data_IF_687122257954
#
_entry.id   IF_687122257954
#
_cell.length_a   1.000
_cell.length_b   1.000
_cell.length_c   1.000
_cell.angle_alpha   90.00
_cell.angle_beta   90.00
_cell.angle_gamma   90.00
#
_symmetry.space_group_name_H-M   'P 1'
#
loop_
_entity.id
_entity.type
_entity.pdbx_description
1 polymer ?
#
# COMPACT_ATOMS: atom_id res chain seq x y z
N UNK A 1 30.04 -19.26 23.20
CA UNK A 1 28.87 -19.45 22.57
C UNK A 1 28.12 -19.68 22.88
N UNK A 2 27.40 -18.40 23.50
CA UNK A 2 26.19 -18.51 23.92
C UNK A 2 24.62 -18.29 23.28
N UNK A 3 24.09 -19.00 23.15
CA UNK A 3 22.45 -19.23 22.34
C UNK A 3 21.51 -18.25 22.74
N UNK A 4 21.01 -17.58 21.32
CA UNK A 4 20.10 -17.13 21.85
C UNK A 4 18.61 -17.47 22.19
N UNK A 5 18.15 -17.11 23.20
CA UNK A 5 17.31 -17.57 24.10
C UNK A 5 15.88 -17.33 22.69
N UNK A 6 14.96 -18.07 22.19
CA UNK A 6 14.11 -18.22 21.24
C UNK A 6 12.88 -17.06 22.26
N UNK A 7 12.83 -15.51 21.71
CA UNK A 7 11.56 -14.91 22.81
C UNK A 7 10.31 -15.27 22.42
N UNK A 8 9.63 -15.27 24.17
CA UNK A 8 8.67 -15.25 24.23
C UNK A 8 7.53 -14.44 23.54
N UNK A 9 6.21 -14.30 22.70
CA UNK A 9 5.74 -13.23 22.28
C UNK A 9 5.18 -12.53 23.35
N UNK A 10 6.19 -11.29 23.73
CA UNK A 10 5.57 -10.26 24.66
C UNK A 10 4.36 -9.31 24.10
N UNK A 11 3.32 -9.46 24.34
CA UNK A 11 1.89 -8.38 23.88
C UNK A 11 2.10 -6.63 24.65
N UNK A 12 2.40 -5.89 23.66
CA UNK A 12 1.94 -4.67 24.56
C UNK A 12 0.82 -3.97 23.36
N UNK A 13 0.45 -3.65 24.51
CA UNK A 13 -1.31 -3.23 23.95
C UNK A 13 -0.80 -2.14 23.29
N UNK A 14 -1.42 -1.52 21.78
CA UNK A 14 -1.71 -0.53 21.68
C UNK A 14 -2.80 0.21 22.13
N UNK A 15 -2.97 1.92 22.27
CA UNK A 15 -3.72 2.57 22.76
C UNK A 15 -5.15 2.05 21.64
N UNK A 16 -6.45 2.39 22.44
CA UNK A 16 -7.72 2.26 21.79
C UNK A 16 -8.48 3.61 21.43
N UNK A 17 -8.74 3.93 20.25
CA UNK A 17 -9.09 4.91 19.58
C UNK A 17 -10.74 4.11 18.81
N UNK A 18 -11.77 4.34 18.58
CA UNK A 18 -13.02 4.61 18.11
C UNK A 18 -13.00 3.18 17.14
N UNK A 19 -13.81 1.88 17.94
CA UNK A 19 -14.56 0.96 17.37
C UNK A 19 -13.56 0.23 16.26
N UNK A 20 -12.20 0.09 15.90
CA UNK A 20 -11.12 -0.53 15.38
C UNK A 20 -11.10 -1.95 16.22
N UNK A 21 -11.03 -3.04 15.05
CA UNK A 21 -10.11 -4.57 16.16
C UNK A 21 -9.07 -4.43 16.05
N UNK A 22 -9.34 -5.18 17.79
CA UNK A 22 -8.13 -4.94 18.57
C UNK A 22 -7.16 -5.40 18.25
N UNK A 23 -5.95 -5.38 18.29
CA UNK A 23 -4.37 -5.37 17.38
C UNK A 23 -3.43 -6.03 19.21
N UNK A 24 -2.43 -6.23 18.13
CA UNK A 24 -1.14 -6.69 19.60
C UNK A 24 0.03 -6.24 18.59
N UNK A 25 1.38 -5.85 19.18
CA UNK A 25 2.41 -6.04 18.61
C UNK A 25 2.96 -7.84 18.69
N UNK A 26 3.18 -8.37 17.34
CA UNK A 26 3.82 -9.59 17.49
C UNK A 26 5.20 -9.36 16.76
N UNK A 27 6.38 -10.40 17.00
CA UNK A 27 7.61 -9.82 16.66
C UNK A 27 7.69 -10.83 15.39
N UNK A 28 7.95 -10.87 14.13
CA UNK A 28 8.57 -11.32 13.18
C UNK A 28 9.54 -12.06 13.57
N UNK A 29 9.76 -13.29 12.21
CA UNK A 29 11.17 -14.12 12.62
C UNK A 29 12.19 -13.38 12.43
N UNK A 30 12.46 -11.94 11.86
CA UNK A 30 13.09 -11.19 11.66
C UNK A 30 13.66 -9.84 12.67
N UNK A 31 12.89 -9.80 13.35
CA UNK A 31 12.68 -9.27 14.72
C UNK A 31 11.54 -7.60 14.96
N UNK A 32 11.24 -7.74 13.61
CA UNK A 32 9.66 -6.66 12.96
C UNK A 32 8.73 -7.00 14.32
N UNK A 33 8.31 -5.44 14.30
CA UNK A 33 7.05 -5.52 15.36
C UNK A 33 5.57 -5.43 14.33
N UNK A 34 5.16 -6.54 14.12
CA UNK A 34 4.03 -6.83 12.97
C UNK A 34 2.47 -6.51 14.03
N UNK A 35 1.20 -6.00 13.87
CA UNK A 35 0.09 -5.62 13.95
C UNK A 35 -0.39 -6.99 13.86
N UNK A 36 -0.42 -7.61 14.69
CA UNK A 36 -1.51 -8.81 14.55
C UNK A 36 -2.82 -8.42 15.45
N UNK A 37 -4.34 -9.94 15.25
CA UNK A 37 -5.11 -9.79 15.44
C UNK A 37 -4.89 -10.45 16.87
N UNK A 38 -5.91 -10.29 17.44
CA UNK A 38 -5.66 -11.13 18.93
C UNK A 38 -6.36 -12.70 18.61
N UNK A 39 -5.57 -13.73 19.46
CA UNK A 39 -5.73 -14.92 18.99
C UNK A 39 -7.21 -15.49 19.01
N UNK A 40 -8.13 -14.89 19.32
CA UNK A 40 -9.89 -15.05 19.50
C UNK A 40 -10.27 -15.00 17.94
N UNK A 41 -9.44 -14.03 16.69
CA UNK A 41 -9.33 -14.01 15.54
C UNK A 41 -9.22 -15.00 14.91
N UNK A 42 -8.44 -15.93 14.76
CA UNK A 42 -8.47 -17.18 14.14
C UNK A 42 -9.82 -18.07 14.11
N UNK A 43 -9.84 -18.52 15.80
CA UNK A 43 -10.68 -18.60 16.37
C UNK A 43 -12.18 -18.91 16.24
N UNK A 44 -12.22 -17.38 15.90
CA UNK A 44 -14.02 -17.19 15.65
C UNK A 44 -14.45 -16.56 14.12
N UNK A 45 -13.67 -16.92 13.52
CA UNK A 45 -13.95 -17.13 11.70
C UNK A 45 -15.71 -17.54 11.65
N UNK A 46 -16.32 -16.59 10.88
CA UNK A 46 -17.69 -16.94 11.00
C UNK A 46 -18.12 -17.74 9.83
N UNK A 47 -18.84 -18.92 10.10
CA UNK A 47 -19.18 -20.26 9.23
C UNK A 47 -19.33 -20.15 7.85
N UNK A 48 -20.00 -18.84 7.59
CA UNK A 48 -20.46 -18.58 6.30
C UNK A 48 -19.14 -17.66 5.48
N UNK A 49 -18.02 -17.41 6.28
CA UNK A 49 -16.98 -16.46 5.58
C UNK A 49 -16.96 -16.89 4.39
N UNK A 50 -16.59 -16.06 3.10
CA UNK A 50 -16.74 -16.47 1.97
C UNK A 50 -15.07 -17.21 1.11
N UNK A 51 -14.18 -16.50 1.96
CA UNK A 51 -12.69 -16.70 1.87
C UNK A 51 -12.18 -17.24 0.28
N UNK A 52 -12.50 -15.93 -0.67
CA UNK A 52 -12.85 -16.73 -2.29
C UNK A 52 -11.71 -16.83 -2.62
N UNK A 53 -10.04 -16.13 -2.21
CA UNK A 53 -8.91 -16.87 -2.06
C UNK A 53 -8.63 -18.21 -1.87
N UNK A 54 -8.63 -18.58 -0.72
CA UNK A 54 -8.29 -19.59 0.02
C UNK A 54 -8.66 -20.45 -0.54
N UNK A 55 -10.41 -20.59 -0.61
CA UNK A 55 -10.88 -21.97 -0.78
C UNK A 55 -11.04 -21.87 -2.81
N UNK A 56 -10.37 -20.90 -3.58
CA UNK A 56 -10.12 -21.39 -4.82
C UNK A 56 -10.99 -21.80 -5.53
N UNK A 57 -11.38 -22.17 -7.01
CA UNK A 57 -11.88 -22.83 -8.03
C UNK A 57 -12.19 -24.58 -7.45
N UNK A 58 -11.24 -24.59 -6.81
CA UNK A 58 -11.06 -25.94 -6.26
C UNK A 58 -12.15 -26.52 -5.65
N UNK A 59 -13.04 -25.72 -4.79
CA UNK A 59 -14.46 -26.11 -4.36
C UNK A 59 -14.12 -27.01 -2.96
N UNK A 60 -13.07 -26.54 -2.12
CA UNK A 60 -12.98 -26.78 -0.97
C UNK A 60 -13.49 -25.71 0.01
N UNK A 61 -13.77 -26.59 1.05
CA UNK A 61 -14.89 -25.60 2.12
C UNK A 61 -13.32 -24.48 2.79
N UNK A 62 -13.79 -23.42 3.34
CA UNK A 62 -12.89 -22.69 4.11
C UNK A 62 -12.38 -23.87 5.39
N UNK A 63 -11.06 -23.74 5.84
CA UNK A 63 -10.15 -24.24 7.15
C UNK A 63 -10.80 -23.12 8.28
N UNK A 64 -11.21 -23.78 9.18
CA UNK A 64 -11.26 -23.62 10.44
C UNK A 64 -10.51 -23.94 11.59
N UNK A 65 -10.29 -23.40 12.44
CA UNK A 65 -9.59 -23.98 13.60
C UNK A 65 -10.53 -24.66 15.24
N UNK A 66 -10.74 -25.82 15.18
CA UNK A 66 -11.42 -26.37 15.92
C UNK A 66 -11.37 -25.57 17.79
N UNK A 67 -10.20 -25.45 18.13
CA UNK A 67 -9.28 -25.18 19.21
C UNK A 67 -8.31 -24.51 19.41
N UNK A 68 -8.01 -24.20 20.14
CA UNK A 68 -6.16 -23.42 20.74
C UNK A 68 -5.55 -24.27 20.73
N UNK A 69 -5.68 -25.70 20.61
CA UNK A 69 -4.49 -26.63 20.40
C UNK A 69 -3.84 -27.16 19.29
N UNK A 70 -5.72 -26.90 18.49
CA UNK A 70 -5.07 -26.94 16.85
C UNK A 70 -3.96 -25.90 16.51
N UNK A 71 -4.34 -25.32 16.71
CA UNK A 71 -3.43 -24.10 16.18
C UNK A 71 -1.88 -24.24 15.56
N UNK A 72 -1.03 -24.46 14.56
CA UNK A 72 0.40 -24.85 14.26
C UNK A 72 0.99 -23.84 15.41
N UNK A 73 2.15 -24.00 16.19
CA UNK A 73 3.00 -23.18 16.04
C UNK A 73 3.33 -22.37 14.88
N UNK A 74 3.98 -21.34 14.84
CA UNK A 74 4.45 -20.60 13.20
C UNK A 74 5.24 -19.99 14.21
N UNK A 75 6.37 -19.59 12.66
CA UNK A 75 7.37 -17.95 12.68
C UNK A 75 7.13 -17.33 11.42
N UNK A 76 7.02 -16.32 11.97
CA UNK A 76 6.34 -15.43 10.50
C UNK A 76 7.46 -14.04 10.57
N UNK A 77 7.53 -13.89 8.67
CA UNK A 77 8.08 -13.56 8.19
C UNK A 77 7.56 -12.37 8.07
N UNK A 78 8.00 -11.13 7.87
CA UNK A 78 7.69 -9.76 7.42
C UNK A 78 7.70 -10.01 6.34
N UNK A 79 6.78 -9.13 4.87
CA UNK A 79 6.68 -9.42 3.74
C UNK A 79 7.30 -8.14 3.29
N UNK A 80 8.74 -8.39 2.12
CA UNK A 80 8.66 -7.32 1.63
C UNK A 80 8.03 -6.44 0.72
N UNK A 81 8.07 -5.53 0.15
CA UNK A 81 7.31 -5.29 -1.58
C UNK A 81 7.50 -5.90 -2.14
N UNK A 82 8.77 -6.82 -2.91
CA UNK A 82 8.21 -7.43 -3.52
C UNK A 82 8.36 -9.24 -3.42
N UNK A 83 7.83 -9.40 -2.46
CA UNK A 83 6.73 -10.48 -2.32
C UNK A 83 5.39 -10.05 -1.80
N UNK A 84 5.11 -9.32 -1.59
CA UNK A 84 3.90 -8.38 -1.92
C UNK A 84 3.22 -8.25 -2.86
N UNK A 85 4.22 -8.10 -4.29
CA UNK A 85 3.90 -7.81 -5.57
C UNK A 85 3.97 -8.81 -6.08
N UNK A 86 4.61 -10.21 -5.35
CA UNK A 86 4.36 -11.36 -5.97
C UNK A 86 2.98 -11.79 -6.08
N UNK A 87 2.64 -11.84 -4.62
CA UNK A 87 1.50 -12.79 -4.30
C UNK A 87 0.12 -11.59 -5.12
N UNK A 88 0.28 -10.08 -5.53
CA UNK A 88 -0.63 -9.27 -6.04
C UNK A 88 -0.89 -9.61 -7.43
N UNK A 89 0.46 -10.11 -7.89
CA UNK A 89 0.27 -11.16 -9.37
C UNK A 89 -0.34 -12.05 -9.34
N UNK A 90 0.15 -13.24 -8.86
CA UNK A 90 -0.79 -14.45 -7.90
C UNK A 90 -2.21 -14.34 -8.08
N UNK A 91 -2.78 -13.30 -6.94
CA UNK A 91 -4.39 -13.24 -7.30
C UNK A 91 -5.25 -12.40 -8.59
N UNK A 92 -4.10 -11.74 -9.06
CA UNK A 92 -4.66 -10.96 -10.60
C UNK A 92 -4.68 -12.10 -11.14
N UNK A 93 -3.69 -13.51 -11.67
CA UNK A 93 -3.71 -14.18 -12.42
C UNK A 93 -4.46 -15.49 -12.04
N UNK A 94 -4.67 -15.89 -10.86
CA UNK A 94 -6.00 -16.52 -10.25
C UNK A 94 -7.05 -16.14 -10.16
N UNK A 95 -7.64 -15.20 -9.50
CA UNK A 95 -8.76 -14.65 -9.49
C UNK A 95 -9.25 -13.27 -10.18
N UNK A 96 -9.02 -12.94 -11.42
CA UNK A 96 -8.75 -11.93 -12.15
C UNK A 96 -10.27 -10.92 -11.71
N UNK A 97 -11.45 -11.37 -11.95
CA UNK A 97 -12.79 -10.66 -11.70
C UNK A 97 -12.74 -9.93 -9.96
N UNK A 98 -12.13 -11.53 -9.21
CA UNK A 98 -12.17 -10.67 -7.78
C UNK A 98 -11.14 -9.51 -7.41
N UNK A 99 -9.89 -9.76 -8.23
CA UNK A 99 -9.20 -8.60 -8.27
C UNK A 99 -9.52 -7.20 -8.44
N UNK A 100 -10.17 -7.39 -9.40
CA UNK A 100 -11.05 -5.89 -9.71
C UNK A 100 -11.71 -5.42 -9.05
N UNK A 101 -12.38 -6.40 -8.08
CA UNK A 101 -13.80 -5.62 -7.23
C UNK A 101 -13.16 -5.72 -5.56
N UNK A 102 -11.53 -6.13 -5.34
CA UNK A 102 -11.19 -5.98 -3.92
C UNK A 102 -11.20 -4.65 -3.48
N UNK A 103 -11.54 -4.04 -2.74
CA UNK A 103 -11.65 -2.86 -2.30
C UNK A 103 -10.61 -3.04 -0.35
N UNK A 104 -10.57 -1.83 -0.13
CA UNK A 104 -9.84 -1.40 0.95
C UNK A 104 -10.15 -2.11 2.41
N UNK A 105 -9.16 -2.84 3.27
CA UNK A 105 -9.82 -3.26 4.21
C UNK A 105 -9.93 -2.51 5.45
N UNK A 106 -11.10 -2.01 6.04
CA UNK A 106 -11.59 -1.80 7.21
C UNK A 106 -10.90 -1.97 8.51
N UNK A 107 -11.29 -3.23 8.82
CA UNK A 107 -11.16 -4.18 9.59
C UNK A 107 -10.66 -5.71 9.37
N UNK A 108 -9.55 -5.82 10.77
CA UNK A 108 -9.48 -7.68 10.31
C UNK A 108 -10.45 -8.43 9.89
N UNK A 109 -11.60 -8.25 10.06
CA UNK A 109 -12.83 -9.27 10.03
C UNK A 109 -13.11 -9.21 8.43
N UNK A 110 -13.05 -7.96 7.55
CA UNK A 110 -12.91 -7.56 6.09
C UNK A 110 -12.38 -8.94 5.60
N UNK A 111 -10.81 -9.29 5.83
CA UNK A 111 -10.40 -10.25 5.60
C UNK A 111 -10.75 -11.88 5.35
N UNK A 112 -11.24 -12.22 6.05
CA UNK A 112 -12.71 -13.18 6.05
C UNK A 112 -13.44 -13.63 5.02
N UNK A 113 -13.44 -12.11 3.82
CA UNK A 113 -13.94 -12.14 2.37
C UNK A 113 -13.02 -13.28 1.72
N UNK A 114 -11.80 -13.13 1.63
CA UNK A 114 -10.58 -13.33 0.62
C UNK A 114 -9.81 -14.62 1.11
N UNK A 115 -9.60 -14.14 2.66
CA UNK A 115 -8.64 -15.96 3.35
C UNK A 115 -9.68 -16.51 4.36
N UNK A 116 -9.33 -17.63 4.70
CA UNK A 116 -9.59 -18.79 5.57
C UNK A 116 -8.53 -18.32 7.37
N UNK A 117 -8.95 -18.72 8.06
CA UNK A 117 -8.19 -19.19 9.20
C UNK A 117 -6.78 -19.46 9.15
N UNK A 118 -6.68 -20.43 7.83
CA UNK A 118 -5.66 -21.28 8.50
C UNK A 118 -4.55 -20.18 7.65
N UNK A 119 -4.71 -19.62 6.40
CA UNK A 119 -4.25 -18.88 5.48
C UNK A 119 -3.65 -17.72 6.58
N UNK A 120 -4.69 -17.05 6.91
CA UNK A 120 -4.53 -16.07 7.92
C UNK A 120 -3.54 -16.23 9.04
N UNK A 121 -3.88 -17.06 9.40
CA UNK A 121 -2.77 -17.60 10.98
C UNK A 121 -1.25 -18.00 10.26
N UNK A 122 -1.05 -18.99 8.93
CA UNK A 122 -0.03 -19.65 8.63
C UNK A 122 0.66 -17.90 7.61
N UNK A 123 0.46 -17.53 6.77
CA UNK A 123 1.25 -16.39 6.24
C UNK A 123 1.07 -15.16 6.72
N UNK A 124 0.05 -15.33 8.21
CA UNK A 124 0.28 -13.54 8.73
C UNK A 124 -0.84 -13.13 8.60
N UNK A 125 -1.61 -12.57 9.15
CA UNK A 125 -3.25 -11.66 8.56
C UNK A 125 -2.39 -10.37 8.45
N UNK A 126 -1.25 -9.46 8.88
CA UNK A 126 -0.58 -8.48 8.48
C UNK A 126 -0.18 -8.47 7.44
N UNK A 127 0.33 -9.84 6.71
CA UNK A 127 1.06 -9.91 5.22
C UNK A 127 0.01 -9.94 4.12
N UNK A 128 -1.13 -10.79 4.94
CA UNK A 128 -2.20 -10.64 4.04
C UNK A 128 -3.27 -9.07 3.78
N UNK A 129 -3.04 -8.31 4.98
CA UNK A 129 -3.99 -7.09 4.77
C UNK A 129 -3.17 -6.57 3.82
N UNK A 130 -1.64 -6.35 4.15
CA UNK A 130 -0.89 -5.64 3.04
C UNK A 130 -1.36 -5.86 2.00
N UNK A 131 -1.64 -6.73 1.28
CA UNK A 131 -1.69 -7.55 -0.11
C UNK A 131 -3.19 -6.79 -0.72
N UNK A 132 -4.24 -7.25 0.04
CA UNK A 132 -5.58 -6.92 -0.04
C UNK A 132 -5.80 -5.48 0.28
N UNK A 133 -4.87 -4.61 1.13
CA UNK A 133 -4.91 -2.89 0.98
C UNK A 133 -4.15 -2.04 -0.26
N UNK A 134 -3.62 -3.18 -1.12
CA UNK A 134 -2.39 -2.58 -1.87
C UNK A 134 -3.03 -2.81 -3.15
N UNK A 135 -4.00 -3.89 -3.20
CA UNK A 135 -4.93 -4.38 -4.53
C UNK A 135 -6.36 -3.33 -4.59
N UNK A 136 -6.94 -3.01 -3.07
CA UNK A 136 -7.88 -2.20 -3.31
C UNK A 136 -7.63 -0.86 -3.57
N UNK A 137 -6.41 -0.09 -3.13
CA UNK A 137 -5.81 0.93 -3.07
C UNK A 137 -5.59 0.90 -4.87
N UNK A 138 -5.17 0.03 -5.70
CA UNK A 138 -4.71 0.10 -7.57
C UNK A 138 -6.08 0.11 -7.77
N UNK A 139 -6.94 -0.53 -7.11
CA UNK A 139 -8.34 -0.33 -7.84
C UNK A 139 -9.06 0.92 -7.54
N UNK A 140 -8.89 1.56 -6.63
CA UNK A 140 -9.52 3.22 -6.20
C UNK A 140 -8.86 4.05 -7.00
N UNK A 141 -7.57 3.68 -7.47
CA UNK A 141 -6.60 4.59 -8.62
C UNK A 141 -7.66 4.25 -9.97
N UNK A 142 -7.54 3.23 -10.18
CA UNK A 142 -8.16 3.03 -11.17
C UNK A 142 -9.79 3.32 -11.60
N UNK A 143 -10.45 3.52 -10.58
CA UNK A 143 -12.13 4.23 -10.22
C UNK A 143 -11.67 5.69 -10.35
N UNK A 144 -11.01 6.27 -9.95
CA UNK A 144 -10.64 7.56 -9.75
C UNK A 144 -10.33 8.07 -11.30
N UNK A 145 -9.23 6.99 -11.74
CA UNK A 145 -8.71 7.75 -13.31
C UNK A 145 -10.19 7.49 -14.78
N UNK A 146 -10.71 6.26 -14.35
CA UNK A 146 -12.27 6.18 -15.11
C UNK A 146 -13.22 7.29 -14.79
N UNK A 147 -13.10 7.44 -13.78
CA UNK A 147 -14.15 9.14 -13.87
C UNK A 147 -13.49 10.42 -14.30
N UNK A 148 -12.54 10.83 -14.09
CA UNK A 148 -11.68 11.63 -14.47
C UNK A 148 -11.86 11.84 -16.07
N UNK A 149 -11.45 10.71 -16.38
CA UNK A 149 -11.97 10.36 -17.97
C UNK A 149 -13.14 10.51 -18.53
N UNK A 150 -14.28 10.38 -17.80
CA UNK A 150 -15.39 10.53 -18.10
C UNK A 150 -15.71 12.13 -17.70
N UNK A 151 -15.46 12.80 -16.59
CA UNK A 151 -15.40 14.43 -16.43
C UNK A 151 -15.21 15.16 -17.85
N UNK A 152 -13.53 14.53 -18.39
CA UNK A 152 -13.20 15.56 -19.49
C UNK A 152 -13.91 15.21 -20.36
N UNK A 153 -14.20 13.86 -21.11
CA UNK A 153 -15.09 13.97 -21.99
C UNK A 153 -16.69 14.41 -21.98
N UNK A 154 -17.22 14.32 -20.86
CA UNK A 154 -18.68 15.40 -20.77
C UNK A 154 -18.20 16.78 -20.88
N UNK A 155 -16.94 17.62 -20.36
CA UNK A 155 -16.68 18.98 -20.60
C UNK A 155 -16.35 19.22 -22.35
N UNK A 156 -16.37 18.54 -23.07
CA UNK A 156 -16.26 19.04 -24.73
C UNK A 156 -14.64 19.42 -24.97
N UNK A 157 -13.99 19.28 -23.84
CA UNK A 157 -12.58 19.86 -23.93
C UNK A 157 -11.67 18.96 -24.31
N UNK A 158 -11.37 19.04 -25.48
CA UNK A 158 -9.63 18.21 -26.22
C UNK A 158 -9.25 17.24 -26.08
N UNK A 159 -9.31 15.76 -26.52
CA UNK A 159 -9.00 14.53 -26.44
C UNK A 159 -8.28 14.80 -24.91
N UNK A 160 -9.52 12.79 -24.52
CA UNK A 160 -8.58 12.54 -23.37
C UNK A 160 -7.10 12.08 -23.69
N UNK A 161 -6.26 12.27 -22.62
CA UNK A 161 -4.93 11.30 -22.25
C UNK A 161 -4.88 10.20 -23.01
N UNK A 162 -4.28 9.90 -23.82
CA UNK A 162 -3.87 8.91 -24.20
C UNK A 162 -3.12 7.69 -22.96
N UNK A 163 -3.90 6.27 -23.00
CA UNK A 163 -2.89 5.58 -21.86
C UNK A 163 -1.63 5.62 -22.01
N UNK A 164 -0.48 5.39 -22.46
CA UNK A 164 0.36 5.95 -23.02
C UNK A 164 1.23 7.43 -21.81
N UNK A 165 0.60 8.86 -22.17
CA UNK A 165 0.14 9.73 -21.78
C UNK A 165 0.55 9.58 -20.25
N UNK A 166 -0.80 9.12 -19.79
CA UNK A 166 -0.84 8.66 -18.82
C UNK A 166 0.18 8.26 -17.73
N UNK A 167 0.10 6.97 -18.08
CA UNK A 167 0.99 5.85 -17.61
C UNK A 167 2.62 6.68 -17.49
N UNK A 168 3.15 7.97 -18.14
CA UNK A 168 4.37 8.35 -18.20
C UNK A 168 4.00 9.61 -17.05
N UNK A 169 3.10 9.81 -16.26
CA UNK A 169 2.84 10.81 -15.77
C UNK A 169 2.48 10.62 -14.23
N UNK A 170 2.01 9.20 -14.49
CA UNK A 170 1.69 8.35 -13.13
C UNK A 170 3.20 7.75 -12.74
N UNK A 171 4.11 7.58 -13.57
CA UNK A 171 5.59 7.01 -13.28
C UNK A 171 6.21 7.55 -12.92
N UNK A 172 6.09 9.14 -13.51
CA UNK A 172 7.12 10.58 -13.06
C UNK A 172 6.54 10.29 -11.55
N UNK A 173 5.41 10.57 -11.10
CA UNK A 173 5.06 11.03 -9.67
C UNK A 173 5.04 10.28 -8.85
N UNK A 174 5.47 8.50 -9.38
CA UNK A 174 5.49 7.32 -8.36
C UNK A 174 6.97 7.62 -8.46
N UNK A 175 7.72 7.67 -9.33
CA UNK A 175 9.15 8.07 -8.87
C UNK A 175 9.66 9.13 -8.26
N UNK A 176 8.91 10.39 -8.58
CA UNK A 176 9.04 11.62 -7.60
C UNK A 176 9.07 11.04 -6.05
N UNK A 177 7.81 10.59 -5.52
CA UNK A 177 7.12 10.49 -4.41
C UNK A 177 7.93 9.26 -3.71
N UNK A 178 9.35 8.28 -4.37
CA UNK A 178 10.02 7.22 -4.26
C UNK A 178 11.10 8.00 -3.57
N UNK A 179 11.58 8.97 -3.31
CA UNK A 179 12.17 9.75 -2.37
C UNK A 179 11.57 10.46 -1.34
N UNK A 180 11.95 9.93 -0.38
CA UNK A 180 11.99 10.09 1.60
C UNK A 180 11.47 11.64 1.65
N UNK A 181 12.08 12.60 0.59
CA UNK A 181 11.96 13.97 1.50
C UNK A 181 10.32 14.47 0.18
N UNK A 182 10.42 14.37 -0.80
CA UNK A 182 9.85 14.61 -1.55
C UNK A 182 8.27 13.83 -0.68
N UNK A 183 8.36 13.00 -0.61
CA UNK A 183 7.30 12.24 0.36
C UNK A 183 6.72 12.84 1.53
N UNK A 184 7.92 13.78 2.04
CA UNK A 184 7.75 14.38 3.79
C UNK A 184 6.75 15.85 3.08
N UNK A 185 7.67 16.44 1.98
CA UNK A 185 6.48 17.28 1.32
C UNK A 185 5.20 17.35 1.10
N UNK A 186 5.13 16.73 0.11
CA UNK A 186 3.75 15.72 0.14
C UNK A 186 2.60 15.83 1.28
N UNK A 187 3.11 15.08 2.39
CA UNK A 187 2.51 14.46 3.42
C UNK A 187 2.12 16.08 4.18
N UNK A 188 3.11 17.31 4.08
CA UNK A 188 2.95 18.80 4.95
C UNK A 188 2.28 19.28 4.15
N UNK A 189 1.77 19.29 2.90
CA UNK A 189 0.79 20.11 1.83
C UNK A 189 -0.04 19.94 2.64
N UNK A 190 -0.97 21.34 2.50
CA UNK A 190 -1.82 21.71 3.53
C UNK A 190 -3.48 22.01 3.03
N UNK A 191 -3.12 22.60 1.68
CA UNK A 191 -3.68 22.81 0.66
C UNK A 191 -4.21 24.26 0.11
N UNK A 192 -3.04 25.25 1.25
CA UNK A 192 -2.62 26.56 0.82
C UNK A 192 -2.60 27.12 -0.55
N UNK A 193 -1.57 26.29 -1.14
CA UNK A 193 -0.98 26.26 -2.65
C UNK A 193 -1.49 25.27 -3.75
N UNK A 194 -1.01 25.94 -4.92
CA UNK A 194 -1.36 24.75 -5.81
C UNK A 194 0.05 23.30 -5.40
N UNK A 195 -0.80 21.92 -5.60
CA UNK A 195 0.42 21.08 -5.15
C UNK A 195 1.61 20.59 -6.11
N UNK A 196 1.60 21.33 -7.39
CA UNK A 196 2.49 21.40 -8.42
C UNK A 196 3.56 22.41 -8.02
N UNK A 197 2.70 23.55 -7.23
CA UNK A 197 4.24 24.23 -6.70
C UNK A 197 5.44 23.19 -5.23
N UNK A 198 5.01 22.04 -4.97
CA UNK A 198 6.01 21.37 -4.11
C UNK A 198 7.27 20.93 -5.11
N UNK A 199 6.79 20.77 -6.78
CA UNK A 199 7.93 20.18 -7.24
C UNK A 199 9.29 21.62 -7.56
N UNK A 200 10.33 20.78 -7.21
CA UNK A 200 11.39 21.48 -7.46
C UNK A 200 11.58 22.48 -9.05
N UNK A 201 13.02 23.40 -9.60
CA UNK A 201 12.75 23.89 -10.77
C UNK A 201 13.23 22.85 -11.42
N UNK A 202 13.96 21.93 -10.75
CA UNK A 202 14.59 20.53 -11.55
C UNK A 202 13.62 19.69 -11.97
N UNK A 203 12.50 19.56 -11.38
CA UNK A 203 11.79 18.78 -11.52
C UNK A 203 11.01 19.33 -12.90
N UNK A 204 10.82 20.45 -13.08
CA UNK A 204 9.87 21.06 -14.31
C UNK A 204 10.85 21.12 -15.20
N UNK A 205 12.11 21.37 -15.39
CA UNK A 205 12.99 21.56 -16.75
C UNK A 205 13.46 20.07 -16.94
N UNK A 206 13.65 19.08 -16.04
CA UNK A 206 14.74 17.64 -16.04
C UNK A 206 13.68 17.17 -15.92
N UNK A 207 12.45 16.99 -15.28
CA UNK A 207 11.28 15.91 -15.16
C UNK A 207 10.54 16.34 -16.32
N UNK A 208 10.91 17.19 -17.26
CA UNK A 208 9.47 17.62 -18.26
C UNK A 208 8.51 18.08 -18.07
N UNK A 209 8.33 18.60 -16.73
CA UNK A 209 6.44 18.99 -16.04
C UNK A 209 6.39 20.58 -16.93
N UNK A 210 7.26 21.42 -17.34
CA UNK A 210 6.89 22.54 -17.95
C UNK A 210 6.47 22.50 -19.53
N UNK A 211 6.87 20.83 -20.18
CA UNK A 211 5.93 21.08 -21.34
C UNK A 211 4.57 20.62 -21.22
N UNK A 212 4.27 19.74 -20.47
CA UNK A 212 2.66 18.97 -19.78
C UNK A 212 1.64 20.60 -20.21
N UNK A 213 0.89 19.85 -20.81
CA UNK A 213 -0.53 21.03 -21.90
C UNK A 213 -1.18 20.92 -20.33
N UNK A 214 -2.73 21.85 -20.47
CA UNK A 214 -3.23 21.36 -19.03
C UNK A 214 -3.88 20.41 -18.58
N UNK A 215 -4.20 19.88 -19.53
CA UNK A 215 -5.01 18.39 -19.44
C UNK A 215 -3.84 17.59 -18.23
N UNK A 216 -3.12 17.33 -19.35
CA UNK A 216 -2.12 16.75 -18.04
C UNK A 216 -0.94 17.01 -16.93
N UNK A 217 -1.06 18.31 -16.80
CA UNK A 217 -0.86 18.75 -15.53
C UNK A 217 -1.88 18.88 -14.53
N UNK A 218 -3.16 18.77 -14.82
CA UNK A 218 -4.23 18.29 -14.05
C UNK A 218 -4.16 17.17 -14.27
N UNK A 219 -3.97 16.14 -14.59
CA UNK A 219 -3.83 14.93 -14.28
C UNK A 219 -2.97 14.38 -13.14
N UNK A 220 -1.46 15.40 -13.23
CA UNK A 220 -0.46 14.71 -12.09
C UNK A 220 -0.71 16.06 -10.59
N UNK A 221 -2.15 17.14 -10.76
CA UNK A 221 -2.27 17.51 -9.76
C UNK A 221 -2.93 16.73 -9.09
N UNK A 222 -3.82 15.66 -9.51
CA UNK A 222 -4.86 14.55 -9.17
C UNK A 222 -4.18 13.86 -8.75
N UNK A 223 -2.99 13.00 -9.23
CA UNK A 223 -2.23 12.32 -8.60
C UNK A 223 -1.00 12.14 -7.86
N UNK A 224 -0.71 13.55 -7.57
CA UNK A 224 0.09 13.88 -6.56
C UNK A 224 -0.98 14.19 -5.20
N UNK A 225 -2.61 14.61 -5.43
CA UNK A 225 -3.66 14.75 -4.78
C UNK A 225 -3.83 13.51 -4.00
N UNK A 226 -4.04 12.09 -5.16
CA UNK A 226 -3.84 10.92 -4.59
C UNK A 226 -2.81 10.76 -3.42
N UNK A 227 -1.61 11.04 -4.43
CA UNK A 227 -0.27 10.13 -3.23
C UNK A 227 -0.03 10.67 -1.79
N UNK A 228 -1.04 11.94 -1.55
CA UNK A 228 -0.95 12.75 -0.78
C UNK A 228 -1.39 12.22 0.75
N UNK A 229 -3.21 12.39 -0.26
CA UNK A 229 -3.99 11.48 0.70
C UNK A 229 -3.70 10.25 1.77
N UNK A 230 -2.77 9.48 0.26
CA UNK A 230 -2.23 8.05 0.70
C UNK A 230 -1.39 7.92 1.67
N UNK A 231 -0.35 8.57 1.60
CA UNK A 231 1.17 8.75 2.43
C UNK A 231 0.83 9.70 3.78
N UNK A 232 -0.48 10.45 3.92
CA UNK A 232 -0.60 11.36 5.17
C UNK A 232 -1.41 10.51 5.66
N UNK A 233 -2.53 9.83 5.41
CA UNK A 233 -3.07 8.58 6.46
C UNK A 233 -2.24 7.42 6.63
N UNK A 234 -1.07 7.32 5.98
CA UNK A 234 0.31 6.14 6.79
C UNK A 234 1.16 6.98 7.66
N UNK A 235 1.52 8.77 7.03
CA UNK A 235 1.82 9.27 8.38
C UNK A 235 1.32 9.39 9.80
N UNK A 236 -0.24 9.71 9.30
CA UNK A 236 -0.64 10.12 10.57
C UNK A 236 -0.98 8.54 11.97
N UNK A 237 -1.11 7.46 10.98
CA UNK A 237 -1.15 6.25 11.27
C UNK A 237 -0.80 5.03 11.28
N UNK A 238 0.85 5.55 11.50
CA UNK A 238 1.96 4.40 11.06
C UNK A 238 1.72 2.94 11.60
N UNK A 239 1.39 2.87 12.89
CA UNK A 239 0.74 1.57 13.23
C UNK A 239 -0.70 0.87 12.63
N UNK A 240 -1.38 1.36 11.89
CA UNK A 240 -2.20 0.64 10.85
C UNK A 240 -1.42 0.32 9.70
N UNK A 241 -0.51 0.36 8.89
CA UNK A 241 0.24 0.40 7.57
C UNK A 241 2.01 -0.44 7.74
N UNK A 242 2.12 -0.16 8.80
CA UNK A 242 4.07 -0.46 9.24
C UNK A 242 4.25 -0.90 10.64
N UNK A 243 4.62 -1.87 10.45
CA UNK A 243 5.26 -2.69 11.46
C UNK A 243 6.43 -1.10 12.17
N UNK A 244 6.59 -1.29 13.63
CA UNK A 244 7.30 0.35 14.17
C UNK A 244 8.92 0.13 13.50
N UNK A 245 9.56 -0.70 13.16
CA UNK A 245 11.01 -1.00 12.54
C UNK A 245 11.03 -0.86 10.94
N UNK A 246 9.77 -0.59 10.50
CA UNK A 246 9.49 -0.08 8.80
C UNK A 246 9.15 1.44 8.90
N UNK A 247 8.97 2.50 9.87
CA UNK A 247 8.13 3.25 10.18
C UNK A 247 9.35 4.44 9.22
N UNK A 248 10.74 3.88 9.64
CA UNK A 248 11.44 4.93 8.47
C UNK A 248 11.31 5.19 7.61
N UNK A 249 10.37 4.19 6.64
CA UNK A 249 9.77 4.52 4.94
C UNK A 249 9.17 5.83 4.55
N UNK A 250 8.55 6.28 6.39
CA UNK A 250 7.62 7.51 6.44
C UNK A 250 8.36 8.45 6.53
N UNK A 251 9.78 8.84 6.40
CA UNK A 251 10.85 9.64 6.65
C UNK A 251 10.57 10.37 8.09
N UNK A 252 11.44 11.53 7.97
CA UNK A 252 10.80 12.88 9.43
C UNK A 252 10.88 12.02 10.34
N UNK A 253 10.33 12.51 11.33
CA UNK A 253 10.17 12.09 12.89
C UNK A 253 10.46 10.41 12.80
N UNK A 254 10.12 9.47 11.77
CA UNK A 254 10.60 8.19 11.92
C UNK A 254 11.59 7.48 11.45
N UNK A 255 12.45 8.59 10.60
CA UNK A 255 13.66 8.40 9.92
C UNK A 255 14.88 7.80 10.64
N UNK A 256 15.37 6.89 10.72
CA UNK A 256 16.87 6.16 11.49
C UNK A 256 18.02 7.30 11.20
N UNK A 257 18.72 7.90 12.27
CA UNK A 257 19.63 8.68 12.18
C UNK A 257 20.59 8.73 10.99
N UNK A 258 21.03 7.10 10.53
CA UNK A 258 22.31 7.10 9.69
C UNK A 258 21.69 7.18 8.32
N UNK A 259 20.32 7.42 7.62
CA UNK A 259 19.39 7.35 6.94
C UNK A 259 19.54 8.28 5.82
N UNK A 260 20.40 9.47 6.29
CA UNK A 260 20.19 10.78 5.41
C UNK A 260 21.65 11.20 4.49
N UNK A 261 22.28 9.90 4.24
CA UNK A 261 23.72 10.53 3.83
C UNK A 261 23.27 9.70 2.48
N UNK A 262 23.68 9.90 1.38
CA UNK A 262 23.63 9.43 -0.27
C UNK A 262 23.05 10.11 -1.42
N UNK A 263 24.05 10.63 -2.24
CA UNK A 263 23.36 11.42 -3.66
C UNK A 263 22.65 11.34 -4.30
N UNK A 264 21.73 11.94 -4.76
CA UNK A 264 21.04 11.74 -6.02
C UNK A 264 21.02 11.10 -7.39
N UNK A 265 20.48 9.81 -7.97
CA UNK A 265 20.37 9.48 -9.41
C UNK A 265 19.36 8.90 -9.80
N UNK A 266 18.00 9.99 -10.37
CA UNK A 266 18.13 9.35 -12.00
C UNK A 266 17.13 8.47 -12.42
N UNK A 267 16.24 7.77 -11.89
CA UNK A 267 15.12 6.96 -12.71
C UNK A 267 13.93 7.69 -13.13
N UNK A 268 13.78 8.56 -12.19
CA UNK A 268 12.36 9.37 -12.82
C UNK A 268 12.34 10.32 -13.70
N UNK A 269 13.45 11.24 -13.70
CA UNK A 269 13.33 12.40 -14.69
C UNK A 269 14.00 11.96 -16.09
N UNK A 270 14.32 10.76 -16.56
CA UNK A 270 14.39 10.73 -18.09
C UNK A 270 13.24 10.83 -18.90
N UNK A 271 11.95 9.63 -18.26
CA UNK A 271 11.20 9.45 -19.28
C UNK A 271 10.49 10.58 -20.09
N UNK A 272 10.08 11.67 -18.71
CA UNK A 272 9.25 12.58 -19.81
C UNK A 272 9.77 13.64 -20.75
N UNK A 273 10.93 13.72 -20.17
CA UNK A 273 12.14 14.51 -21.15
C UNK A 273 12.58 14.63 -22.66
N UNK A 274 12.44 12.96 -22.55
CA UNK A 274 12.84 12.59 -24.04
C UNK A 274 11.83 11.95 -24.70
N UNK A 275 10.83 11.90 -24.39
CA UNK A 275 9.31 12.11 -24.94
C UNK A 275 8.83 13.58 -25.73
N UNK A 276 8.73 14.53 -24.88
CA UNK A 276 8.69 15.75 -25.52
C UNK A 276 9.47 16.25 -26.27
N UNK A 277 10.79 15.81 -26.47
CA UNK A 277 11.79 15.99 -27.62
C UNK A 277 11.51 15.52 -28.75
N UNK A 278 10.86 14.11 -28.82
CA UNK A 278 10.47 13.04 -29.95
C UNK A 278 9.29 13.22 -30.49
N UNK A 279 8.50 14.21 -30.32
CA UNK A 279 6.96 14.22 -30.46
C UNK A 279 6.43 15.86 -31.29
#
# INVERSE_FOLDING_TARGET
>A
MATLQKSRMVSHQLPIENGKTVSVAAMSSDGTALPTPLMSYYLKMPRDSACLISVNNTGKAPRFYSDPLSIPKRDIECWNQARVEKELRMIRTQHPALAETVTIPASWEDLYRYYDAHDLWLQGAWNLWTVINELGYQNEKLVCYHQQMQKIQNLGHRSPLKPAEMSLISDFAEGWISFTENRLMLIKWDGSHDILQLLSPVDWKEGGVEGLNQTQANFLRDEFTYWHRYWRERYDNPARFFPPDQWHHLGGKYAKKDSVSGPKKRFGMLLLSDWITRC
#
